data_IF_013178494277
#
_entry.id   IF_013178494277
#
_cell.length_a   1.000
_cell.length_b   1.000
_cell.length_c   1.000
_cell.angle_alpha   90.00
_cell.angle_beta   90.00
_cell.angle_gamma   90.00
#
_symmetry.space_group_name_H-M   'P 1'
#
loop_
_entity.id
_entity.type
_entity.pdbx_description
1 polymer ?
#
# COMPACT_ATOMS: atom_id res chain seq x y z
N UNK A 1 -0.44 15.88 -15.73
CA UNK A 1 0.27 15.08 -15.80
C UNK A 1 0.29 14.32 -14.58
N UNK A 2 -0.51 13.57 -15.00
CA UNK A 2 -1.10 12.61 -13.02
C UNK A 2 0.20 12.44 -12.30
N UNK A 3 0.01 12.23 -10.97
CA UNK A 3 1.81 11.52 -9.86
C UNK A 3 1.25 9.80 -10.60
N UNK A 4 2.18 9.49 -10.65
CA UNK A 4 2.74 8.31 -10.67
C UNK A 4 2.94 7.06 -9.46
N UNK A 5 2.93 7.70 -8.16
CA UNK A 5 3.48 7.12 -7.16
C UNK A 5 2.61 8.31 -6.35
N UNK A 6 2.72 7.78 -4.90
CA UNK A 6 2.29 8.29 -3.55
C UNK A 6 3.53 8.01 -2.65
N UNK A 7 4.58 8.35 -1.61
CA UNK A 7 5.43 7.53 -0.77
C UNK A 7 4.69 8.08 0.58
N UNK A 8 5.27 7.46 1.79
CA UNK A 8 4.47 8.46 3.13
C UNK A 8 5.77 7.42 4.20
N UNK A 9 6.30 7.70 4.96
CA UNK A 9 6.18 7.55 6.34
C UNK A 9 5.38 6.49 7.09
N UNK A 10 5.87 4.88 7.46
CA UNK A 10 5.48 4.23 8.22
C UNK A 10 6.17 3.65 9.31
N UNK A 11 5.50 2.85 10.24
CA UNK A 11 6.53 2.06 11.15
C UNK A 11 6.06 0.87 11.40
N UNK A 12 7.18 0.17 10.78
CA UNK A 12 6.79 -1.26 10.78
C UNK A 12 6.17 -2.32 12.36
N UNK A 13 6.05 -3.35 12.06
CA UNK A 13 6.04 -4.05 13.45
C UNK A 13 7.16 -4.12 14.18
N UNK A 14 8.28 -4.46 13.44
CA UNK A 14 9.53 -4.21 14.81
C UNK A 14 9.48 -3.00 14.83
N UNK A 15 8.70 -1.82 14.84
CA UNK A 15 8.92 -0.32 15.54
C UNK A 15 10.26 0.27 14.49
N UNK A 16 10.61 0.13 13.61
CA UNK A 16 11.32 0.21 12.48
C UNK A 16 11.12 1.39 11.78
N UNK A 17 11.36 2.24 11.19
CA UNK A 17 10.86 3.42 10.06
C UNK A 17 11.14 2.85 8.77
N UNK A 18 10.19 2.86 8.06
CA UNK A 18 9.88 2.20 6.56
C UNK A 18 9.41 3.86 5.89
N UNK A 19 9.50 3.72 4.58
CA UNK A 19 8.77 3.63 3.39
C UNK A 19 8.17 3.15 2.75
N UNK A 20 6.62 3.44 2.92
CA UNK A 20 5.43 2.74 2.17
C UNK A 20 5.23 3.59 0.82
N UNK A 21 5.47 2.83 -0.42
CA UNK A 21 5.28 3.53 -1.57
C UNK A 21 3.92 2.77 -2.16
N UNK A 22 3.07 3.65 -2.74
CA UNK A 22 1.99 2.94 -3.75
C UNK A 22 2.09 3.64 -5.34
N UNK A 23 2.30 2.75 -5.93
CA UNK A 23 2.72 3.42 -7.75
C UNK A 23 2.18 2.77 -9.19
N UNK A 24 2.39 2.80 -10.17
CA UNK A 24 1.98 1.64 -11.11
C UNK A 24 1.70 0.31 -11.35
N UNK A 25 3.29 0.19 -10.49
CA UNK A 25 3.41 -1.88 -10.52
C UNK A 25 2.98 -2.02 -9.19
N UNK A 26 2.47 -1.95 -7.88
CA UNK A 26 2.13 -2.06 -6.76
C UNK A 26 2.05 -1.31 -5.75
N UNK A 27 2.21 -1.80 -4.27
CA UNK A 27 2.82 -1.51 -3.28
C UNK A 27 3.85 -2.04 -2.99
N UNK A 28 4.53 -1.55 -1.70
CA UNK A 28 6.16 -1.86 -1.89
C UNK A 28 6.44 -1.01 -0.02
N UNK A 29 7.12 -1.55 0.47
CA UNK A 29 8.01 -1.29 1.57
C UNK A 29 9.30 -0.96 1.25
N UNK A 30 9.89 -0.23 1.73
CA UNK A 30 11.70 0.24 2.16
C UNK A 30 12.09 0.29 3.26
N UNK A 31 12.83 -0.54 4.27
CA UNK A 31 13.08 -0.67 5.56
C UNK A 31 14.30 0.30 5.42
N UNK A 32 15.49 -0.04 6.47
CA UNK A 32 16.64 0.19 7.01
C UNK A 32 17.60 -0.48 5.67
N UNK A 33 18.37 -0.73 5.59
CA UNK A 33 19.20 -1.33 4.42
C UNK A 33 19.24 -1.41 3.26
N UNK A 34 19.19 -2.68 2.34
CA UNK A 34 18.50 -3.00 1.40
C UNK A 34 17.13 -3.91 1.46
N UNK A 35 16.73 -3.89 2.68
CA UNK A 35 15.19 -4.80 3.02
C UNK A 35 13.99 -4.16 2.40
N UNK A 36 13.86 -4.27 1.15
CA UNK A 36 12.03 -4.45 0.65
C UNK A 36 11.50 -4.89 0.44
N UNK A 37 9.90 -5.04 0.62
CA UNK A 37 9.23 -6.00 0.24
C UNK A 37 8.15 -4.98 -0.99
N UNK A 38 8.14 -6.07 -2.30
CA UNK A 38 7.41 -5.71 -3.15
C UNK A 38 5.96 -6.58 -3.37
N UNK A 39 5.01 -5.68 -3.35
CA UNK A 39 3.72 -6.65 -4.10
C UNK A 39 2.75 -6.21 -5.50
N UNK A 40 3.19 -6.66 -6.25
CA UNK A 40 2.74 -6.10 -7.74
C UNK A 40 1.33 -5.92 -7.54
N UNK A 41 0.37 -5.35 -8.26
CA UNK A 41 -1.05 -5.36 -8.48
C UNK A 41 -1.49 -6.55 -9.20
N UNK A 42 -0.51 -7.22 -9.89
CA UNK A 42 -1.47 -8.34 -10.55
C UNK A 42 -1.05 -9.86 -9.37
N UNK A 43 -0.61 -9.59 -8.32
CA UNK A 43 0.25 -10.95 -7.69
C UNK A 43 -0.56 -10.39 -6.36
N UNK A 44 -1.49 -9.36 -6.34
CA UNK A 44 -2.34 -9.09 -4.87
C UNK A 44 -3.40 -10.65 -4.82
N UNK A 45 -3.21 -10.94 -3.44
CA UNK A 45 -4.06 -12.60 -3.75
C UNK A 45 -4.94 -11.73 -2.53
N UNK A 46 -5.04 -10.70 -1.72
CA UNK A 46 -5.56 -10.28 -0.86
C UNK A 46 -5.73 -8.98 0.04
N UNK A 47 -6.84 -8.12 0.03
CA UNK A 47 -7.06 -6.75 0.60
C UNK A 47 -7.71 -6.94 1.86
N UNK A 48 -7.07 -6.80 3.01
CA UNK A 48 -8.44 -6.69 4.18
C UNK A 48 -8.04 -5.27 5.00
N UNK A 49 -8.88 -5.21 5.40
CA UNK A 49 -8.71 -4.17 6.61
C UNK A 49 -8.36 -5.43 8.28
N UNK A 50 -7.36 -4.75 9.01
CA UNK A 50 -7.34 -5.45 10.20
C UNK A 50 -8.11 -5.08 11.42
N UNK A 51 -7.66 -5.61 12.28
CA UNK A 51 -8.77 -5.40 13.77
C UNK A 51 -8.31 -3.99 14.14
N UNK A 52 -7.25 -4.06 14.26
CA UNK A 52 -6.20 -2.53 14.71
C UNK A 52 -6.47 -1.37 13.78
N UNK A 53 -7.12 -1.62 12.60
CA UNK A 53 -7.17 -0.37 11.47
C UNK A 53 -6.24 -0.46 10.44
N UNK A 54 -5.47 -1.00 10.53
CA UNK A 54 -4.39 -1.57 9.46
C UNK A 54 -4.88 -2.25 8.15
N UNK A 55 -4.46 -2.23 7.26
CA UNK A 55 -4.88 -2.47 5.77
C UNK A 55 -3.70 -3.53 5.46
N UNK A 56 -4.28 -4.90 5.28
CA UNK A 56 -2.99 -6.04 5.18
C UNK A 56 -3.19 -6.50 3.45
N UNK A 57 -2.06 -6.36 3.12
CA UNK A 57 -1.75 -6.64 1.64
C UNK A 57 -0.92 -8.05 1.49
N UNK A 58 -1.53 -9.16 0.63
CA UNK A 58 -1.24 -10.23 0.67
C UNK A 58 -0.60 -10.70 -0.16
N UNK A 59 -0.02 -11.24 -0.42
CA UNK A 59 0.71 -12.36 -1.78
C UNK A 59 0.86 -13.44 -1.44
N UNK A 60 0.94 -14.45 -2.50
CA UNK A 60 1.10 -15.80 -2.00
C UNK A 60 3.16 -16.16 -1.22
N UNK A 61 3.85 -14.51 -1.80
CA UNK A 61 4.95 -14.70 -0.85
C UNK A 61 5.42 -13.29 -0.14
N UNK A 62 4.52 -12.44 0.31
CA UNK A 62 4.87 -11.21 0.75
C UNK A 62 3.28 -10.80 1.25
N UNK A 63 3.89 -10.34 2.65
CA UNK A 63 2.34 -9.80 3.08
C UNK A 63 2.75 -7.96 3.52
N UNK A 64 2.67 -7.02 2.94
CA UNK A 64 3.02 -5.73 3.90
C UNK A 64 1.73 -5.29 4.17
N UNK A 65 2.00 -4.52 5.75
CA UNK A 65 1.05 -4.48 6.45
C UNK A 65 1.01 -2.59 6.64
N UNK A 66 0.16 -1.69 6.48
CA UNK A 66 -0.18 -0.60 5.95
C UNK A 66 -0.76 -0.41 7.65
N UNK A 67 -0.18 0.39 8.17
CA UNK A 67 -0.85 1.25 9.74
C UNK A 67 -2.26 1.93 9.48
N UNK A 68 -2.79 1.79 10.17
CA UNK A 68 -3.89 2.25 10.18
C UNK A 68 -3.89 4.14 10.23
N UNK A 69 -4.66 4.86 9.18
CA UNK A 69 -4.88 6.38 9.06
C UNK A 69 -3.66 6.48 8.13
N UNK A 70 -3.25 5.62 7.40
CA UNK A 70 -1.73 5.89 6.34
C UNK A 70 -3.14 6.67 5.03
N UNK A 71 -2.52 7.55 4.65
CA UNK A 71 -3.12 8.92 3.49
C UNK A 71 -3.93 9.35 4.35
N UNK A 72 -4.71 9.61 5.70
CA UNK A 72 -5.19 9.90 6.00
C UNK A 72 -6.70 8.93 5.92
N UNK A 73 -7.12 7.99 5.41
CA UNK A 73 -8.03 7.24 5.52
C UNK A 73 -8.11 6.24 6.24
N UNK A 74 -9.35 5.78 6.79
CA UNK A 74 -9.61 4.67 7.66
C UNK A 74 -9.39 3.40 6.38
N UNK A 75 -9.28 2.11 7.13
CA UNK A 75 -9.03 1.14 6.72
C UNK A 75 -9.67 0.43 5.46
N UNK A 76 -11.05 0.74 5.92
CA UNK A 76 -11.94 0.07 4.86
C UNK A 76 -12.02 1.05 3.48
N UNK A 77 -11.76 2.08 3.74
CA UNK A 77 -11.82 3.48 2.85
C UNK A 77 -10.14 2.96 1.71
N UNK A 78 -9.43 2.84 2.52
CA UNK A 78 -7.82 2.13 1.98
C UNK A 78 -8.12 1.18 1.16
N UNK A 79 -8.49 -0.04 1.63
CA UNK A 79 -8.78 -1.09 1.34
C UNK A 79 -9.95 -1.16 0.04
N UNK A 80 -10.43 -0.18 -0.24
CA UNK A 80 -11.50 0.01 -1.21
C UNK A 80 -10.64 0.85 -2.28
N UNK A 81 -9.60 2.19 -2.24
CA UNK A 81 -9.06 2.66 -2.86
C UNK A 81 -8.44 1.30 -3.65
N UNK A 82 -7.59 0.61 -2.56
CA UNK A 82 -6.44 -0.11 -3.22
C UNK A 82 -7.04 -1.02 -4.44
N UNK A 83 -8.20 -1.56 -4.25
CA UNK A 83 -8.87 -2.58 -5.06
C UNK A 83 -9.10 -2.19 -6.15
N UNK A 84 -9.62 -0.69 -6.22
CA UNK A 84 -9.58 -0.15 -7.19
C UNK A 84 -8.68 -0.01 -8.49
N UNK A 85 -7.38 0.27 -7.49
CA UNK A 85 -6.30 0.65 -7.59
C UNK A 85 -5.41 -0.69 -8.85
N UNK A 86 -6.69 -2.43 -8.39
CA UNK A 86 -5.71 -3.00 -9.49
C UNK A 86 -6.43 -2.84 -10.61
N UNK A 87 -7.37 -1.89 -11.17
CA UNK A 87 -7.87 -1.53 -12.63
C UNK A 87 -7.03 -1.19 -12.92
N UNK A 88 -5.93 -1.73 -14.24
CA UNK A 88 -5.42 -0.61 -14.99
C UNK A 88 -5.89 0.65 -15.02
N UNK A 89 -6.87 0.74 -15.33
CA UNK A 89 -7.68 2.26 -16.31
C UNK A 89 -7.77 3.43 -14.77
N UNK A 90 -8.28 2.73 -13.34
CA UNK A 90 -8.32 3.90 -12.24
C UNK A 90 -7.17 3.91 -11.76
N UNK A 91 -6.14 3.11 -11.72
CA UNK A 91 -5.03 3.03 -10.86
C UNK A 91 -4.56 4.50 -10.61
N UNK A 92 -3.81 5.18 -11.59
CA UNK A 92 -3.78 6.31 -11.83
C UNK A 92 -4.53 7.56 -11.17
N UNK A 93 -5.75 7.48 -11.26
CA UNK A 93 -6.33 8.31 -10.55
C UNK A 93 -6.73 8.18 -8.97
N UNK A 94 -6.47 6.81 -8.93
CA UNK A 94 -6.16 6.33 -7.25
C UNK A 94 -4.62 6.58 -6.90
N UNK A 95 -4.19 6.46 -7.50
CA UNK A 95 -2.53 7.32 -6.81
C UNK A 95 -2.45 8.77 -6.94
N UNK A 96 -3.25 9.02 -7.73
CA UNK A 96 -3.61 10.31 -7.45
C UNK A 96 -4.53 11.32 -6.03
N UNK A 97 -5.60 10.09 -5.97
CA UNK A 97 -6.54 10.40 -4.99
C UNK A 97 -5.44 10.30 -3.36
N UNK A 98 -4.80 9.68 -3.47
CA UNK A 98 -4.17 9.07 -2.53
C UNK A 98 -2.89 10.00 -1.80
N UNK A 99 -2.65 11.01 -2.34
CA UNK A 99 -2.34 12.27 -2.42
C UNK A 99 -1.83 13.23 -2.32
#
# INVERSE_FOLDING_TARGET
MGRRSVEVEIRAPSGELQRLRVDLHGVATFGPGDEHTAIRWEWIDDLAAGDDGEVVVRSAQATITIPARTFGLAADALVAQLQRARSITERTDVIAELS
#
